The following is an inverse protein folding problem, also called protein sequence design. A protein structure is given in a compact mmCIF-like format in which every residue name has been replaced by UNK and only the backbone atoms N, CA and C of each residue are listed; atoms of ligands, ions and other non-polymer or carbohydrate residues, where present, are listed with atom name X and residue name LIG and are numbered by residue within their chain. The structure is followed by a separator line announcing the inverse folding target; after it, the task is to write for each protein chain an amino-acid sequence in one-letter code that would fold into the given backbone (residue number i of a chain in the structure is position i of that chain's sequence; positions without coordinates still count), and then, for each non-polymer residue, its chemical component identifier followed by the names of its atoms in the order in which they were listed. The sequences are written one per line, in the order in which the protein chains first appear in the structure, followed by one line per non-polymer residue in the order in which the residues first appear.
data_IF_962512195832
#
_entry.id   IF_962512195832
#
_cell.length_a   1.000
_cell.length_b   1.000
_cell.length_c   1.000
_cell.angle_alpha   90.00
_cell.angle_beta   90.00
_cell.angle_gamma   90.00
#
_symmetry.space_group_name_H-M   'P 1'
#
loop_
_entity.id
_entity.type
_entity.pdbx_description
1 polymer ?
#
# COMPACT_ATOMS: atom_id res chain seq x y z
N UNK A 1 29.67 34.48 -6.27
CA UNK A 1 28.87 33.93 -4.86
C UNK A 1 27.11 34.11 -6.19
N UNK A 2 26.39 33.69 -6.65
CA UNK A 2 25.25 33.61 -7.02
C UNK A 2 24.73 32.35 -8.20
N UNK A 3 24.97 31.32 -8.28
CA UNK A 3 24.64 29.99 -9.33
C UNK A 3 24.18 28.79 -8.24
N UNK A 4 24.37 28.37 -7.65
CA UNK A 4 24.15 27.61 -6.45
C UNK A 4 22.73 27.42 -6.14
N UNK A 5 22.00 28.43 -5.46
CA UNK A 5 20.55 28.42 -5.60
C UNK A 5 19.57 28.06 -6.73
N UNK A 6 19.69 28.45 -8.12
CA UNK A 6 19.12 27.67 -8.82
C UNK A 6 19.15 26.51 -9.41
N UNK A 7 20.20 26.30 -9.11
CA UNK A 7 20.95 24.20 -9.55
C UNK A 7 19.81 23.89 -8.30
N UNK A 8 20.40 23.75 -7.13
CA UNK A 8 19.47 23.46 -5.99
C UNK A 8 18.48 23.26 -5.87
N UNK A 9 17.34 24.40 -6.45
CA UNK A 9 16.05 24.91 -6.67
C UNK A 9 15.12 23.81 -7.75
N UNK A 10 15.96 23.80 -9.06
CA UNK A 10 16.00 23.09 -9.87
C UNK A 10 15.63 21.45 -9.84
N UNK A 11 16.99 20.77 -8.88
CA UNK A 11 17.08 19.82 -8.37
C UNK A 11 15.84 19.00 -7.48
N UNK A 12 15.26 20.09 -7.00
CA UNK A 12 14.25 19.62 -5.88
C UNK A 12 12.90 19.76 -6.52
N UNK A 13 12.33 20.48 -7.96
CA UNK A 13 11.81 20.27 -7.96
C UNK A 13 10.99 18.94 -8.87
N UNK A 14 12.51 18.25 -9.59
CA UNK A 14 12.61 17.14 -10.21
C UNK A 14 12.19 15.93 -9.33
N UNK A 15 12.46 16.18 -7.86
CA UNK A 15 11.93 15.12 -6.95
C UNK A 15 10.85 15.07 -6.36
N UNK A 16 9.76 16.00 -6.99
CA UNK A 16 8.30 16.22 -6.23
C UNK A 16 7.53 14.72 -7.19
N UNK A 17 7.71 14.07 -7.80
CA UNK A 17 6.84 12.89 -8.68
C UNK A 17 7.02 11.78 -7.97
N UNK A 18 7.43 11.44 -6.97
CA UNK A 18 7.69 10.06 -6.24
C UNK A 18 6.80 9.69 -5.21
N UNK A 19 5.89 8.65 -5.63
CA UNK A 19 5.10 8.26 -4.51
C UNK A 19 5.45 6.60 -4.34
N UNK A 20 5.92 6.48 -3.03
CA UNK A 20 6.43 5.48 -2.57
C UNK A 20 5.09 4.18 -3.01
N UNK A 21 5.16 2.55 -2.73
CA UNK A 21 4.21 1.71 -2.85
C UNK A 21 3.44 1.48 -1.62
N UNK A 22 2.47 1.77 -2.40
CA UNK A 22 1.11 0.98 -0.84
C UNK A 22 1.53 -0.32 -0.60
N UNK A 23 1.75 -0.99 0.77
CA UNK A 23 1.72 -2.12 1.41
C UNK A 23 0.39 -2.45 1.57
N UNK A 24 0.54 -3.96 1.33
CA UNK A 24 -1.08 -4.67 2.10
C UNK A 24 -0.54 -5.64 3.19
N UNK A 25 -0.02 -5.15 4.48
CA UNK A 25 -0.12 -6.01 5.27
C UNK A 25 -1.61 -6.74 5.76
N UNK A 26 -0.95 -8.04 6.37
CA UNK A 26 -2.36 -9.15 6.59
C UNK A 26 -1.97 -9.62 8.05
N UNK A 27 -2.52 -9.74 8.87
CA UNK A 27 -2.75 -10.06 9.69
C UNK A 27 -4.21 -10.92 10.71
N UNK A 28 -4.08 -12.16 11.44
CA UNK A 28 -2.73 -12.70 11.51
C UNK A 28 -1.71 -13.19 10.36
N UNK A 29 -0.22 -13.43 10.36
CA UNK A 29 0.34 -14.43 9.42
C UNK A 29 0.17 -15.71 9.12
N UNK A 30 -0.25 -16.27 10.34
CA UNK A 30 -1.12 -17.63 10.27
C UNK A 30 -1.91 -17.70 11.46
N UNK A 31 -2.76 -18.87 10.79
CA UNK A 31 -4.12 -19.06 11.89
C UNK A 31 -4.26 -20.34 11.89
N UNK A 32 -3.87 -21.44 13.40
CA UNK A 32 -4.89 -22.52 13.51
C UNK A 32 -6.12 -22.41 14.16
N UNK A 33 -7.10 -22.96 13.09
CA UNK A 33 -8.51 -22.95 13.73
C UNK A 33 -9.19 -24.48 13.44
N UNK A 34 -10.12 -24.94 14.74
CA UNK A 34 -10.81 -25.99 14.27
C UNK A 34 -11.86 -26.17 13.13
N UNK A 35 -11.83 -26.97 12.39
CA UNK A 35 -12.87 -27.44 11.72
C UNK A 35 -14.18 -26.77 12.20
N UNK A 36 -15.09 -26.16 11.11
CA UNK A 36 -16.30 -25.42 11.38
C UNK A 36 -15.78 -23.65 12.72
N UNK A 37 -14.88 -24.07 13.06
CA UNK A 37 -14.58 -22.68 13.47
C UNK A 37 -14.51 -21.06 12.67
N UNK A 38 -14.76 -19.74 12.91
CA UNK A 38 -14.74 -18.74 12.23
C UNK A 38 -13.10 -18.51 12.01
N UNK A 39 -12.29 -18.48 11.27
CA UNK A 39 -11.06 -17.84 10.91
C UNK A 39 -11.39 -16.20 10.39
N UNK A 40 -10.73 -14.83 10.68
CA UNK A 40 -10.86 -14.00 10.52
C UNK A 40 -9.19 -13.50 9.63
N UNK A 41 -9.13 -13.10 8.83
CA UNK A 41 -8.15 -11.98 8.73
C UNK A 41 -8.23 -10.76 8.20
N UNK A 42 -7.18 -9.77 8.93
CA UNK A 42 -7.15 -8.56 8.59
C UNK A 42 -6.74 -8.08 7.68
N UNK A 43 -7.15 -6.77 7.23
CA UNK A 43 -5.60 -5.95 6.25
C UNK A 43 -5.71 -4.54 6.39
N UNK A 44 -4.86 -4.46 6.13
CA UNK A 44 -4.90 -2.50 6.33
C UNK A 44 -3.73 -1.95 5.38
N UNK A 45 -4.31 -1.30 4.58
CA UNK A 45 -3.16 -0.65 3.38
C UNK A 45 -2.42 0.57 4.00
N UNK A 46 -1.18 0.90 3.79
CA UNK A 46 -0.46 1.71 4.30
C UNK A 46 -0.52 3.25 4.24
N UNK A 47 -1.48 3.19 2.76
CA UNK A 47 -2.38 4.33 2.29
C UNK A 47 -3.82 4.43 2.38
N UNK A 48 -4.21 5.23 2.14
CA UNK A 48 -5.78 5.16 1.51
C UNK A 48 -5.90 4.29 0.19
N UNK A 49 -6.18 3.28 -0.20
CA UNK A 49 -6.42 3.12 -1.60
C UNK A 49 -7.84 4.17 -2.29
N UNK A 50 -7.44 5.13 -2.94
CA UNK A 50 -8.59 6.47 -3.43
C UNK A 50 -9.36 5.30 -4.20
N UNK A 51 -10.44 6.21 -4.22
CA UNK A 51 -10.98 5.67 -5.81
C UNK A 51 -11.40 6.64 -6.80
N UNK A 52 -10.95 5.83 -8.02
CA UNK A 52 -11.50 6.80 -8.95
C UNK A 52 -12.88 6.84 -8.77
N UNK A 53 -13.22 8.35 -8.87
CA UNK A 53 -14.50 8.71 -8.91
C UNK A 53 -15.53 8.01 -7.80
N UNK A 54 -14.81 7.86 -6.66
CA UNK A 54 -16.44 7.24 -5.45
C UNK A 54 -16.95 6.39 -5.58
N UNK A 55 -16.49 5.23 -6.28
CA UNK A 55 -16.81 3.79 -6.86
C UNK A 55 -16.84 2.81 -6.90
N UNK A 56 -14.92 2.70 -6.34
CA UNK A 56 -14.45 1.04 -6.30
C UNK A 56 -12.92 1.35 -4.98
N UNK A 57 -13.52 0.81 -4.26
CA UNK A 57 -12.53 0.68 -3.05
C UNK A 57 -11.83 -1.29 -3.83
N UNK A 58 -10.37 -1.28 -4.25
CA UNK A 58 -9.92 -2.51 -4.76
C UNK A 58 -9.40 -3.02 -3.77
N UNK A 59 -9.72 -4.03 -2.47
CA UNK A 59 -9.11 -4.72 -2.18
C UNK A 59 -9.92 -6.41 -2.35
N UNK A 60 -8.89 -7.27 -3.39
CA UNK A 60 -9.81 -8.33 -3.32
C UNK A 60 -8.89 -9.62 -2.56
N UNK A 61 -9.43 -10.21 -2.34
CA UNK A 61 -8.92 -11.91 -1.93
C UNK A 61 -8.80 -13.15 -2.49
N UNK A 62 -7.05 -13.51 -2.60
CA UNK A 62 -7.26 -14.70 -3.29
C UNK A 62 -6.91 -15.79 -2.66
N UNK A 63 -7.42 -16.57 -2.38
CA UNK A 63 -7.07 -17.89 -1.29
C UNK A 63 -5.88 -18.78 -1.90
N UNK A 64 -4.71 -19.13 -1.74
CA UNK A 64 -3.69 -20.09 -2.07
C UNK A 64 -3.49 -21.19 -1.80
N UNK A 65 -3.77 -22.13 -2.44
CA UNK A 65 -3.43 -23.73 -2.10
C UNK A 65 -1.38 -23.97 -1.42
N UNK A 66 -1.18 -24.48 -0.92
CA UNK A 66 -0.29 -25.48 -0.83
C UNK A 66 0.71 -25.89 -2.48
N UNK A 67 1.56 -25.57 -2.75
CA UNK A 67 1.65 -26.34 -4.16
C UNK A 67 2.35 -27.66 -3.65
#
# INVERSE_FOLDING_TARGET
MGHQVPLLLVLLLWVSGSTGDIVVPQSPASLLVSPRERASISCRTSRSVNEVFGIIQSIIWYPQRAG
#
